data_IF_550423713926
#
_entry.id   IF_550423713926
#
_cell.length_a   1.000
_cell.length_b   1.000
_cell.length_c   1.000
_cell.angle_alpha   90.00
_cell.angle_beta   90.00
_cell.angle_gamma   90.00
#
_symmetry.space_group_name_H-M   'P 1'
#
loop_
_entity.id
_entity.type
_entity.pdbx_description
1 polymer ?
#
# COMPACT_ATOMS: atom_id res chain seq x y z
N UNK A 1 -8.88 -12.55 9.15
CA UNK A 1 -8.77 -11.58 9.23
C UNK A 1 -8.57 -11.07 10.14
N UNK A 2 -8.48 -10.00 10.38
CA UNK A 2 -8.40 -9.16 11.63
C UNK A 2 -9.83 -8.20 11.41
N UNK A 3 -10.32 -7.91 13.11
CA UNK A 3 -11.89 -7.08 12.56
C UNK A 3 -10.86 -5.82 12.17
N UNK A 4 -11.73 -4.94 11.39
CA UNK A 4 -11.43 -3.73 11.00
C UNK A 4 -11.61 -3.01 12.12
N UNK A 5 -10.98 -1.26 12.19
CA UNK A 5 -11.37 -0.07 13.57
C UNK A 5 -12.28 0.25 12.53
N UNK A 6 -12.63 0.04 11.25
CA UNK A 6 -13.40 1.26 10.47
C UNK A 6 -13.63 0.67 9.09
N UNK A 7 -14.77 0.35 8.60
CA UNK A 7 -15.16 0.16 6.78
C UNK A 7 -16.53 0.85 6.78
N UNK A 8 -15.79 1.13 4.87
CA UNK A 8 -16.32 2.14 5.15
C UNK A 8 -17.11 1.30 3.65
N UNK A 9 -18.00 1.35 2.75
CA UNK A 9 -18.35 1.27 1.38
C UNK A 9 -17.64 2.66 0.50
N UNK A 10 -17.12 2.33 -0.72
CA UNK A 10 -17.14 3.71 -1.53
C UNK A 10 -17.67 3.25 -2.95
N UNK A 11 -18.22 3.37 -3.43
CA UNK A 11 -18.55 2.82 -4.89
C UNK A 11 -18.83 1.17 -4.79
N UNK A 12 -17.93 0.14 -5.38
CA UNK A 12 -18.20 -1.13 -5.37
C UNK A 12 -17.69 -1.73 -4.51
N UNK A 13 -16.70 -0.67 -4.05
CA UNK A 13 -15.81 -1.22 -3.03
C UNK A 13 -15.60 -1.13 -1.85
N UNK A 14 -14.99 -1.98 -0.43
CA UNK A 14 -15.13 -1.56 0.92
C UNK A 14 -13.62 -1.35 1.16
N UNK A 15 -13.71 -0.20 1.64
CA UNK A 15 -12.53 0.42 1.94
C UNK A 15 -12.39 -0.18 4.27
N UNK A 16 -10.96 -0.42 4.68
CA UNK A 16 -11.11 -0.87 5.63
C UNK A 16 -9.51 -0.51 6.48
N UNK A 17 -9.50 0.06 7.59
CA UNK A 17 -8.73 -0.04 8.29
C UNK A 17 -7.77 -1.26 9.57
N UNK A 18 -7.44 -1.79 9.34
CA UNK A 18 -6.81 -2.85 10.53
C UNK A 18 -5.46 -2.60 10.91
N UNK A 19 -5.19 -3.11 11.98
CA UNK A 19 -4.30 -3.15 12.58
C UNK A 19 -3.55 -4.88 13.18
N UNK A 20 -2.90 -4.67 12.19
CA UNK A 20 -2.60 -6.37 12.08
C UNK A 20 -0.63 -6.40 11.13
N UNK A 21 -0.06 -7.56 11.13
CA UNK A 21 0.84 -7.61 10.24
C UNK A 21 0.52 -7.80 9.17
N UNK A 22 0.71 -7.12 8.28
CA UNK A 22 0.34 -7.42 6.78
C UNK A 22 0.81 -8.67 6.03
N UNK A 23 2.07 -9.32 6.80
CA UNK A 23 2.47 -10.37 5.81
C UNK A 23 1.65 -11.61 6.37
N UNK A 24 0.82 -11.53 7.08
CA UNK A 24 -0.73 -12.25 7.18
C UNK A 24 -1.98 -12.72 6.77
N UNK A 25 -2.34 -10.99 5.77
CA UNK A 25 -2.88 -11.24 5.04
C UNK A 25 -3.63 -11.67 4.02
N UNK A 26 -4.57 -12.47 4.59
CA UNK A 26 -5.22 -13.29 2.69
C UNK A 26 -5.89 -12.44 2.08
N UNK A 27 -5.14 -11.34 1.40
CA UNK A 27 -5.70 -10.58 0.12
C UNK A 27 -5.39 -11.20 -1.19
N UNK A 28 -5.13 -10.68 -2.24
CA UNK A 28 -4.95 -10.94 -3.33
C UNK A 28 -3.60 -10.30 -4.01
N UNK A 29 -2.95 -9.03 -3.28
CA UNK A 29 -1.68 -8.40 -3.15
C UNK A 29 -1.99 -7.82 -1.58
N UNK A 30 -0.66 -8.12 -1.53
CA UNK A 30 0.10 -6.62 -0.55
C UNK A 30 0.67 -5.91 -0.80
N UNK A 31 0.69 -4.62 -0.68
CA UNK A 31 1.68 -3.71 -0.94
C UNK A 31 3.04 -3.95 -0.24
N UNK A 32 4.40 -3.74 -0.85
CA UNK A 32 5.71 -3.56 0.12
C UNK A 32 5.86 -2.48 0.25
N UNK A 33 6.48 -1.63 0.84
CA UNK A 33 7.20 0.28 0.70
C UNK A 33 8.61 -0.25 0.33
N UNK A 34 9.13 -0.19 -1.21
CA UNK A 34 9.86 -0.40 -1.21
C UNK A 34 10.76 0.34 -1.87
N UNK A 35 12.45 0.23 -1.95
CA UNK A 35 13.38 1.24 -2.18
C UNK A 35 13.41 0.86 -4.03
N UNK A 36 13.92 2.24 -4.32
CA UNK A 36 14.44 1.89 -6.06
C UNK A 36 15.09 0.36 -6.62
N UNK A 37 15.98 0.06 -5.57
CA UNK A 37 16.28 -1.17 -5.56
C UNK A 37 15.64 -2.81 -5.75
N UNK A 38 14.96 -2.48 -5.36
CA UNK A 38 14.07 -3.86 -5.29
C UNK A 38 14.74 -4.94 -4.47
N UNK A 39 15.83 -4.51 -3.94
CA UNK A 39 16.35 -6.17 -3.43
C UNK A 39 16.60 -6.16 -1.27
N UNK A 40 14.92 -5.66 -1.13
CA UNK A 40 14.92 -5.54 0.27
C UNK A 40 15.39 -4.38 1.03
N UNK A 41 15.06 -4.44 2.30
CA UNK A 41 15.80 -3.14 3.05
C UNK A 41 14.97 -3.31 4.51
N UNK A 42 14.94 -2.47 5.31
CA UNK A 42 14.06 -2.82 6.66
C UNK A 42 12.83 -2.69 6.89
N UNK A 43 12.28 -2.48 7.61
CA UNK A 43 10.57 -2.29 8.21
C UNK A 43 10.15 -3.32 7.10
N UNK A 44 9.07 -3.16 6.78
CA UNK A 44 7.63 -3.89 6.15
C UNK A 44 8.64 -4.30 4.91
N UNK A 45 9.14 -4.24 4.50
CA UNK A 45 9.97 -4.43 3.19
C UNK A 45 10.92 -5.70 3.24
N UNK A 46 11.91 -5.63 4.66
CA UNK A 46 12.44 -6.67 5.46
C UNK A 46 11.58 -7.62 5.69
N UNK A 47 10.29 -7.14 6.45
CA UNK A 47 9.40 -8.19 6.80
C UNK A 47 8.80 -9.31 6.07
N UNK A 48 8.02 -8.53 4.74
CA UNK A 48 8.26 -8.86 3.26
C UNK A 48 8.60 -10.39 3.00
N UNK A 49 9.96 -9.93 2.99
CA UNK A 49 11.08 -10.75 2.44
C UNK A 49 11.09 -11.97 3.01
N UNK A 50 11.44 -11.70 4.67
CA UNK A 50 11.36 -12.27 5.68
C UNK A 50 9.98 -13.83 5.28
N UNK A 51 8.62 -13.33 5.12
CA UNK A 51 7.75 -14.23 5.55
C UNK A 51 7.83 -14.41 4.13
N UNK A 52 8.46 -14.12 3.00
CA UNK A 52 7.99 -14.93 1.46
C UNK A 52 8.98 -15.22 1.32
N UNK A 53 10.30 -15.58 1.61
CA UNK A 53 11.42 -16.76 1.40
C UNK A 53 12.22 -16.03 0.40
N UNK A 54 13.45 -16.81 -0.26
CA UNK A 54 14.05 -15.97 -0.51
C UNK A 54 14.06 -16.04 -2.32
N UNK A 55 12.72 -16.97 -2.78
CA UNK A 55 12.78 -16.61 -4.04
C UNK A 55 11.87 -15.45 -4.45
N UNK A 56 11.20 -14.50 -3.82
CA UNK A 56 10.69 -13.17 -3.50
C UNK A 56 11.97 -12.27 -4.19
N UNK A 57 13.41 -12.21 -3.43
CA UNK A 57 14.24 -11.58 -3.85
C UNK A 57 14.65 -12.10 -5.36
N UNK A 58 14.80 -13.23 -5.70
CA UNK A 58 14.87 -13.86 -6.74
C UNK A 58 14.39 -13.28 -8.01
N UNK A 59 12.99 -13.23 -7.21
CA UNK A 59 12.64 -12.58 -8.71
C UNK A 59 12.55 -11.09 -8.84
N UNK A 60 12.29 -10.16 -7.40
CA UNK A 60 12.51 -8.81 -7.40
C UNK A 60 14.02 -8.95 -8.17
N UNK A 61 15.03 -9.10 -8.31
CA UNK A 61 16.38 -9.00 -8.94
C UNK A 61 15.99 -9.05 -10.36
N UNK A 62 15.76 -9.53 -10.88
CA UNK A 62 15.25 -9.81 -12.26
C UNK A 62 14.47 -8.72 -12.69
N UNK A 63 13.84 -7.56 -12.10
CA UNK A 63 12.98 -6.68 -12.75
C UNK A 63 13.85 -5.49 -13.09
N UNK A 64 14.85 -5.35 -12.27
CA UNK A 64 16.33 -3.81 -12.51
C UNK A 64 15.86 -2.52 -12.08
N UNK A 65 14.88 -2.78 -10.57
CA UNK A 65 14.85 -1.61 -10.02
C UNK A 65 13.23 -0.91 -10.14
N UNK A 66 13.19 -0.01 -9.48
CA UNK A 66 11.93 0.57 -9.93
C UNK A 66 12.12 1.90 -9.20
N UNK A 67 11.16 3.00 -10.09
CA UNK A 67 11.56 4.19 -10.17
C UNK A 67 10.66 4.84 -9.07
N UNK A 68 11.12 6.14 -8.37
CA UNK A 68 10.33 6.63 -7.03
C UNK A 68 8.77 6.67 -7.90
N UNK A 69 7.43 6.80 -7.39
CA UNK A 69 6.22 7.07 -7.76
C UNK A 69 5.58 5.95 -8.48
N UNK A 70 6.64 4.86 -8.84
CA UNK A 70 5.87 3.36 -9.44
C UNK A 70 6.43 2.00 -8.31
N UNK A 71 5.37 1.46 -9.02
CA UNK A 71 5.01 -0.01 -8.39
C UNK A 71 5.63 -1.33 -9.66
N UNK A 72 5.69 -2.14 -9.02
CA UNK A 72 5.94 -3.49 -9.42
C UNK A 72 5.29 -4.61 -9.15
N UNK A 73 5.12 -5.41 -9.79
CA UNK A 73 3.98 -6.62 -9.13
C UNK A 73 4.89 -8.32 -9.29
N UNK A 74 5.42 -9.14 -8.27
CA UNK A 74 5.71 -10.58 -8.20
C UNK A 74 4.60 -11.09 -7.74
N UNK A 75 5.06 -12.28 -7.73
CA UNK A 75 4.38 -13.21 -6.84
C UNK A 75 4.24 -13.34 -5.28
N UNK A 76 3.43 -14.30 -4.87
CA UNK A 76 3.92 -14.03 -2.85
C UNK A 76 4.13 -15.10 -2.28
N UNK A 77 4.78 -16.01 -3.50
CA UNK A 77 5.49 -17.14 -2.67
C UNK A 77 5.10 -17.72 -1.72
N UNK A 78 5.66 -17.72 -0.47
CA UNK A 78 4.75 -18.18 0.92
C UNK A 78 4.35 -17.51 1.82
N UNK A 79 3.94 -16.06 1.01
CA UNK A 79 2.77 -15.46 1.80
C UNK A 79 1.55 -16.01 1.55
N UNK A 80 0.48 -15.68 2.32
CA UNK A 80 -1.03 -15.84 2.24
C UNK A 80 -1.33 -15.12 0.96
N UNK A 81 -0.95 -13.60 0.89
CA UNK A 81 -1.22 -13.00 -0.19
C UNK A 81 -0.96 -13.48 -1.39
N UNK A 82 -1.37 -13.53 -2.33
CA UNK A 82 -0.95 -14.58 -3.79
C UNK A 82 0.29 -13.35 -4.76
N UNK A 83 0.07 -12.10 -4.51
CA UNK A 83 0.85 -10.97 -5.20
C UNK A 83 1.54 -10.65 -3.96
N UNK A 84 2.95 -9.68 -4.36
CA UNK A 84 3.25 -9.11 -3.88
C UNK A 84 3.50 -7.45 -4.74
N UNK A 85 3.12 -6.50 -4.15
CA UNK A 85 3.20 -4.86 -5.22
C UNK A 85 4.28 -4.24 -4.58
N UNK A 86 5.49 -3.63 -5.20
CA UNK A 86 6.31 -2.91 -4.60
C UNK A 86 6.42 -1.88 -5.21
N UNK A 87 5.64 -0.98 -4.35
CA UNK A 87 5.57 0.47 -4.27
C UNK A 87 6.98 1.60 -3.81
N UNK A 88 7.55 2.16 -4.79
CA UNK A 88 8.50 3.20 -4.20
C UNK A 88 7.80 4.71 -3.90
N UNK A 89 8.29 4.70 -2.81
CA UNK A 89 7.68 6.32 -2.21
C UNK A 89 8.41 7.08 -2.14
N UNK A 90 8.30 8.22 -2.23
CA UNK A 90 9.59 9.55 -1.91
C UNK A 90 9.89 9.42 -1.04
N UNK A 91 11.15 9.78 -0.88
CA UNK A 91 11.90 10.47 0.57
C UNK A 91 11.31 11.89 1.00
N UNK A 92 10.90 12.47 2.33
CA UNK A 92 10.25 13.68 2.51
C UNK A 92 11.85 14.45 2.57
N UNK A 93 11.33 15.49 1.84
CA UNK A 93 12.38 16.75 1.62
C UNK A 93 11.36 17.90 1.79
N UNK A 94 10.78 18.07 2.66
CA UNK A 94 9.69 19.64 2.78
C UNK A 94 8.99 20.01 1.93
N UNK A 95 8.50 19.20 0.94
CA UNK A 95 6.83 18.85 0.38
C UNK A 95 6.90 19.90 -1.04
N UNK A 96 8.09 20.01 -1.66
CA UNK A 96 8.73 20.89 -2.63
C UNK A 96 9.31 20.19 -3.61
N UNK A 97 9.66 18.83 -3.61
CA UNK A 97 9.95 17.85 -4.75
C UNK A 97 9.17 17.34 -5.28
N UNK A 98 7.55 17.48 -5.16
CA UNK A 98 6.51 16.25 -6.36
C UNK A 98 6.39 15.33 -4.81
N UNK A 99 6.45 15.55 -3.62
CA UNK A 99 6.40 14.12 -2.96
C UNK A 99 5.43 13.60 -2.93
N UNK A 100 4.62 14.94 -2.36
CA UNK A 100 2.98 14.24 -2.60
C UNK A 100 2.56 13.40 -3.67
N UNK A 101 3.02 13.86 -4.76
CA UNK A 101 2.37 13.81 -6.08
C UNK A 101 3.15 12.13 -6.17
N UNK A 102 4.03 12.08 -5.68
CA UNK A 102 4.69 10.86 -6.05
C UNK A 102 4.35 9.79 -4.92
N UNK A 103 3.39 10.25 -4.18
CA UNK A 103 2.93 9.12 -3.18
C UNK A 103 1.88 8.90 -3.66
N UNK A 104 1.06 9.82 -4.26
CA UNK A 104 -0.44 9.68 -4.78
C UNK A 104 -0.08 8.79 -6.42
N UNK A 105 0.62 8.77 -6.40
CA UNK A 105 0.91 8.19 -7.88
C UNK A 105 1.57 6.75 -7.38
N UNK A 106 2.02 6.62 -6.08
CA UNK A 106 2.23 4.57 -5.63
C UNK A 106 0.76 3.79 -5.54
N UNK A 107 0.32 4.69 -4.62
CA UNK A 107 -1.94 4.28 -4.66
C UNK A 107 -2.16 3.83 -6.26
N UNK A 108 -1.93 4.78 -7.18
CA UNK A 108 -2.27 4.48 -8.39
C UNK A 108 -2.14 3.66 -9.17
N UNK A 109 -0.61 3.35 -9.24
CA UNK A 109 0.23 2.63 -9.66
C UNK A 109 -0.39 0.63 -9.54
N UNK A 110 -0.57 0.98 -7.67
CA UNK A 110 -0.41 -0.32 -7.45
C UNK A 110 -2.12 -0.73 -7.47
N UNK A 111 -2.98 0.41 -7.32
CA UNK A 111 -4.45 -0.20 -8.20
C UNK A 111 -4.00 -0.42 -9.16
N UNK A 112 -4.28 0.38 -10.25
CA UNK A 112 -3.83 0.01 -11.54
C UNK A 112 -3.46 -1.80 -11.43
N UNK A 113 -2.29 -2.13 -11.51
CA UNK A 113 -1.45 -3.10 -11.09
C UNK A 113 -2.59 -4.35 -10.60
N UNK A 114 -3.31 -3.91 -9.76
CA UNK A 114 -4.21 -4.98 -8.83
C UNK A 114 -5.57 -5.44 -10.40
N UNK A 115 -5.80 -4.30 -10.72
CA UNK A 115 -7.20 -4.23 -11.87
C UNK A 115 -6.34 -5.01 -13.12
N UNK A 116 -5.00 -4.68 -13.71
CA UNK A 116 -4.41 -5.06 -14.92
C UNK A 116 -4.42 -6.62 -14.95
N UNK A 117 -4.18 -7.35 -13.16
CA UNK A 117 -3.87 -8.51 -12.83
C UNK A 117 -5.05 -9.42 -13.01
N UNK A 118 -6.17 -8.84 -13.06
CA UNK A 118 -7.18 -9.52 -12.39
C UNK A 118 -7.65 -9.90 -10.75
N UNK A 119 -7.52 -8.88 -10.29
CA UNK A 119 -6.98 -9.24 -8.78
C UNK A 119 -8.28 -8.19 -8.16
N UNK A 120 -8.88 -8.47 -6.92
CA UNK A 120 -10.02 -8.04 -6.22
C UNK A 120 -9.64 -7.39 -4.99
N UNK A 121 -8.52 -7.61 -4.57
CA UNK A 121 -8.78 -7.10 -2.91
C UNK A 121 -7.08 -6.73 -2.65
N UNK A 122 -6.77 -5.36 -2.22
CA UNK A 122 -5.24 -5.17 -1.82
C UNK A 122 -5.30 -5.02 -0.59
N UNK A 123 -4.12 -4.93 0.41
CA UNK A 123 -3.89 -4.58 1.43
C UNK A 123 -2.34 -3.32 1.50
N UNK A 124 -2.17 -2.11 1.81
CA UNK A 124 -1.32 -0.96 2.18
C UNK A 124 -0.82 -0.85 3.12
N UNK A 125 0.64 -1.40 3.38
CA UNK A 125 0.90 -0.19 4.53
C UNK A 125 1.31 1.34 4.37
N UNK A 126 1.69 2.02 5.58
CA UNK A 126 1.94 3.17 5.17
C UNK A 126 3.12 3.60 4.37
N UNK A 127 2.88 3.65 3.18
CA UNK A 127 3.85 3.93 1.86
C UNK A 127 4.82 5.06 3.12
N UNK A 128 6.14 5.18 2.88
CA UNK A 128 7.05 6.96 2.89
C UNK A 128 6.85 7.36 4.17
N UNK A 129 6.34 7.14 5.31
CA UNK A 129 5.89 7.71 7.02
C UNK A 129 6.89 6.97 7.87
N UNK A 130 7.68 5.93 7.97
CA UNK A 130 9.07 5.36 8.48
C UNK A 130 10.54 6.29 8.31
N UNK A 131 10.86 5.65 7.49
CA UNK A 131 13.23 6.20 7.54
C UNK A 131 12.64 7.23 6.53
N UNK A 132 11.67 7.01 5.56
CA UNK A 132 11.29 8.46 4.74
C UNK A 132 10.80 9.38 5.34
N UNK A 133 10.64 9.92 6.20
CA UNK A 133 9.67 10.77 7.04
C UNK A 133 8.64 11.74 6.50
N UNK A 134 7.76 10.95 5.86
CA UNK A 134 6.75 11.65 5.00
C UNK A 134 5.64 12.25 6.29
N UNK A 135 5.21 13.22 6.51
CA UNK A 135 4.36 13.49 7.39
C UNK A 135 2.98 12.48 7.95
N UNK A 136 3.29 12.22 8.79
CA UNK A 136 1.90 10.78 8.77
C UNK A 136 0.09 11.18 8.58
N UNK A 137 0.02 12.29 9.03
CA UNK A 137 -1.14 13.00 8.18
C UNK A 137 -1.46 13.48 7.29
N UNK A 138 -1.14 13.64 6.39
CA UNK A 138 -0.63 14.33 5.07
C UNK A 138 -0.43 12.95 4.67
N UNK A 139 -0.03 11.99 5.10
CA UNK A 139 0.36 10.49 3.61
C UNK A 139 -0.78 9.85 4.09
N UNK A 140 -1.75 10.08 4.85
CA UNK A 140 -2.89 8.89 5.09
C UNK A 140 -4.05 9.66 4.19
N UNK A 141 -4.10 11.47 4.15
CA UNK A 141 -5.27 12.02 3.49
C UNK A 141 -5.10 12.09 2.02
N UNK A 142 -3.65 11.89 1.22
CA UNK A 142 -2.81 11.32 0.28
C UNK A 142 -3.44 9.87 -0.48
N UNK A 143 -3.00 9.11 0.82
CA UNK A 143 -3.71 7.53 0.27
C UNK A 143 -4.99 7.39 0.25
N UNK A 144 -5.89 8.16 1.24
CA UNK A 144 -7.29 7.99 1.64
C UNK A 144 -7.92 8.73 -0.08
N UNK A 145 -7.70 9.54 -0.02
CA UNK A 145 -7.73 10.53 -1.40
C UNK A 145 -7.58 10.13 -2.66
N UNK A 146 -7.02 9.59 -2.80
CA UNK A 146 -5.98 8.64 -4.20
C UNK A 146 -6.95 7.71 -4.27
N UNK A 147 -7.11 7.07 -3.12
CA UNK A 147 -7.91 5.53 -3.16
C UNK A 147 -9.49 5.78 -4.01
N UNK A 148 -9.96 7.10 -3.03
CA UNK A 148 -10.99 7.17 -3.36
C UNK A 148 -11.33 8.06 -4.46
N UNK A 149 -10.54 8.52 -5.25
CA UNK A 149 -11.03 8.95 -6.53
C UNK A 149 -10.67 7.61 -7.40
N UNK A 150 -9.81 7.06 -7.26
CA UNK A 150 -9.81 5.83 -8.06
C UNK A 150 -10.77 4.86 -8.24
N UNK A 151 -11.25 4.20 -6.84
CA UNK A 151 -12.45 3.35 -6.98
C UNK A 151 -13.69 3.82 -7.64
N UNK A 152 -14.50 5.37 -6.98
CA UNK A 152 -14.57 6.27 -7.65
C UNK A 152 -15.08 6.44 -9.07
N UNK A 153 -14.29 6.09 -9.64
CA UNK A 153 -13.86 6.75 -11.14
C UNK A 153 -13.60 5.58 -12.01
N UNK A 154 -12.95 4.48 -11.53
CA UNK A 154 -12.25 3.51 -11.95
C UNK A 154 -12.46 1.92 -11.44
N UNK A 155 -13.24 1.90 -10.55
CA UNK A 155 -12.73 0.66 -10.15
C UNK A 155 -11.99 -0.58 -10.50
N UNK A 156 -12.63 -1.47 -11.64
CA UNK A 156 -12.28 -2.29 -12.02
C UNK A 156 -12.08 -3.21 -11.92
N UNK A 157 -13.03 -3.92 -11.06
CA UNK A 157 -13.03 -5.18 -10.27
C UNK A 157 -12.40 -5.36 -9.03
N UNK A 158 -12.06 -3.89 -8.39
CA UNK A 158 -11.39 -3.94 -6.83
C UNK A 158 -12.43 -3.74 -6.01
N UNK A 159 -12.60 -5.07 -5.72
CA UNK A 159 -14.03 -4.79 -4.20
C UNK A 159 -13.29 -4.41 -2.75
N UNK A 160 -12.20 -4.62 -2.48
CA UNK A 160 -11.47 -4.24 -1.11
C UNK A 160 -10.14 -3.57 -1.32
N UNK A 161 -9.90 -2.46 -0.30
CA UNK A 161 -8.83 -2.26 -0.29
C UNK A 161 -8.70 -1.91 1.68
N UNK A 162 -7.48 -2.68 2.06
CA UNK A 162 -7.23 -2.86 3.01
C UNK A 162 -6.02 -1.58 3.99
N UNK A 163 -6.28 -0.69 4.44
CA UNK A 163 -5.17 0.24 4.84
C UNK A 163 -4.71 -0.24 6.27
N UNK A 164 -3.80 -1.25 6.14
CA UNK A 164 -2.97 -2.10 7.19
C UNK A 164 -2.09 -1.07 7.98
N UNK A 165 -2.02 -1.37 9.43
CA UNK A 165 -0.75 -0.29 10.32
C UNK A 165 -0.47 -1.31 11.17
N UNK A 166 0.54 -1.25 12.27
CA UNK A 166 0.67 -2.09 13.07
C UNK A 166 0.55 -1.53 14.37
N UNK A 167 0.19 -0.57 14.64
CA UNK A 167 -0.46 -0.05 15.99
C UNK A 167 -1.36 1.00 15.69
N UNK A 168 -2.11 1.04 16.85
CA UNK A 168 -3.48 1.82 16.55
C UNK A 168 -3.56 3.61 16.49
N UNK A 169 -2.01 4.24 17.11
CA UNK A 169 -1.61 5.26 17.21
C UNK A 169 -1.29 5.01 15.24
N UNK A 170 -0.80 4.52 14.74
CA UNK A 170 -0.79 4.62 13.57
C UNK A 170 -1.86 5.12 12.48
N UNK A 171 -2.59 3.91 12.72
CA UNK A 171 -4.20 3.85 12.76
C UNK A 171 -5.10 5.13 12.61
N UNK A 172 -5.04 5.74 13.45
CA UNK A 172 -6.02 6.86 14.24
C UNK A 172 -5.70 8.36 12.48
N UNK A 173 -3.91 8.38 12.18
CA UNK A 173 -4.22 9.11 10.77
C UNK A 173 -4.78 8.76 10.10
N UNK A 174 -5.24 7.61 9.46
CA UNK A 174 -5.87 7.12 8.49
C UNK A 174 -7.31 7.54 9.00
N UNK A 175 -7.72 6.71 10.18
CA UNK A 175 -9.35 6.95 11.28
C UNK A 175 -9.51 8.61 10.86
N UNK A 176 -9.06 9.43 10.69
CA UNK A 176 -8.83 11.25 10.68
C UNK A 176 -9.37 11.29 9.21
N UNK A 177 -8.14 10.66 8.33
CA UNK A 177 -8.48 10.97 7.33
C UNK A 177 -9.77 10.76 6.63
N UNK A 178 -10.23 9.73 6.96
CA UNK A 178 -11.70 9.21 6.44
C UNK A 178 -13.13 10.35 6.82
N UNK A 179 -12.72 10.70 8.37
CA UNK A 179 -14.09 11.88 9.15
C UNK A 179 -13.96 12.97 8.19
N UNK A 180 -12.43 13.41 7.78
CA UNK A 180 -11.81 14.24 7.26
C UNK A 180 -12.95 14.68 5.72
N UNK A 181 -13.04 13.58 5.04
CA UNK A 181 -13.80 13.34 3.73
C UNK A 181 -15.42 12.61 3.92
N UNK A 182 -15.67 12.87 5.05
CA UNK A 182 -17.33 12.41 5.58
C UNK A 182 -17.73 11.02 5.61
N UNK A 183 -16.54 10.65 5.79
CA UNK A 183 -16.48 8.91 4.87
C UNK A 183 -16.73 8.01 6.01
N UNK A 184 -16.87 8.42 7.69
CA UNK A 184 -17.32 8.01 9.05
C UNK A 184 -18.38 7.11 9.19
#
# INVERSE_FOLDING_TARGET
MPTPLLSVEVGPARLEVVVADITTLAVDAIVNAANTSLLGGGGVDGAIHRAAGRELLEECSTLGGCATGSARITRGYKLPAKHVIHAVGPVWSGGKKNEPDLLASCYRTALNLTAENGLHSIAFPAISTGVFRFPAGLAARIALGTVVSEISTNARGIDRVVFCYFSQESAVYHINAFAELGLD
#
